data_IF_014501511400
#
_entry.id   IF_014501511400
#
_cell.length_a   1.000
_cell.length_b   1.000
_cell.length_c   1.000
_cell.angle_alpha   90.00
_cell.angle_beta   90.00
_cell.angle_gamma   90.00
#
_symmetry.space_group_name_H-M   'P 1'
#
loop_
_entity.id
_entity.type
_entity.pdbx_description
1 polymer ?
#
# COMPACT_ATOMS: atom_id res chain seq x y z
N UNK A 1 -45.59 -1.91 -10.77
CA UNK A 1 -45.47 -2.74 -9.60
C UNK A 1 -43.71 -2.06 -9.60
N UNK A 2 -43.66 -1.23 -8.80
CA UNK A 2 -42.44 -0.02 -9.11
C UNK A 2 -41.55 -0.25 -7.34
N UNK A 3 -40.80 -1.31 -7.55
CA UNK A 3 -39.68 -0.97 -6.32
C UNK A 3 -38.88 0.77 -6.38
N UNK A 4 -38.79 0.28 -4.52
CA UNK A 4 -38.33 2.07 -4.30
C UNK A 4 -36.75 1.79 -4.39
N UNK A 5 -35.91 2.74 -5.16
CA UNK A 5 -34.49 2.73 -4.83
C UNK A 5 -34.11 2.79 -3.30
N UNK A 6 -33.13 1.92 -2.94
CA UNK A 6 -32.21 1.94 -1.70
C UNK A 6 -31.19 2.76 -1.62
N UNK A 7 -32.36 4.28 -1.08
CA UNK A 7 -31.34 5.40 -0.78
C UNK A 7 -30.16 4.71 0.12
N UNK A 8 -29.04 5.12 0.18
CA UNK A 8 -28.35 4.69 1.49
C UNK A 8 -28.22 6.06 1.90
N UNK A 9 -28.58 6.55 2.73
CA UNK A 9 -28.77 7.80 3.69
C UNK A 9 -27.41 7.17 4.73
N UNK A 10 -26.33 7.67 4.37
CA UNK A 10 -25.23 8.32 5.75
C UNK A 10 -25.86 9.41 6.17
N UNK A 11 -26.61 9.26 7.55
CA UNK A 11 -26.23 10.35 8.09
C UNK A 11 -25.37 10.74 8.55
N UNK A 12 -24.15 12.04 8.17
CA UNK A 12 -23.26 12.77 8.88
C UNK A 12 -23.80 13.45 10.47
N UNK A 13 -23.72 12.47 11.45
CA UNK A 13 -23.85 13.86 12.53
C UNK A 13 -22.10 14.28 13.04
N UNK A 14 -22.15 15.56 12.73
CA UNK A 14 -21.15 16.22 13.13
C UNK A 14 -21.27 16.45 14.55
N UNK A 15 -20.69 15.41 15.05
CA UNK A 15 -19.84 15.71 16.77
C UNK A 15 -18.59 15.82 16.26
N UNK A 16 -18.14 17.18 16.88
CA UNK A 16 -16.77 17.48 17.04
C UNK A 16 -16.44 17.39 18.02
N UNK A 17 -15.69 15.95 18.41
CA UNK A 17 -15.21 15.40 20.13
C UNK A 17 -13.77 15.76 19.28
N UNK A 18 -13.63 17.28 19.99
CA UNK A 18 -11.90 17.52 20.06
C UNK A 18 -11.58 16.89 21.39
N UNK A 19 -10.40 15.99 21.06
CA UNK A 19 -10.29 15.54 22.36
C UNK A 19 -9.54 14.45 22.52
N UNK A 20 -9.04 13.53 21.25
CA UNK A 20 -8.14 12.43 21.90
C UNK A 20 -6.41 12.16 21.13
N UNK A 21 -5.92 13.44 21.43
CA UNK A 21 -4.30 13.52 21.15
C UNK A 21 -3.58 13.99 21.84
N UNK A 22 -2.69 13.12 22.71
CA UNK A 22 -1.40 13.13 23.16
C UNK A 22 -0.77 12.32 23.37
N UNK A 23 -1.19 10.80 22.67
CA UNK A 23 -0.62 9.97 23.90
C UNK A 23 0.75 8.96 22.82
N UNK A 24 0.69 9.32 21.24
CA UNK A 24 1.03 8.91 20.21
C UNK A 24 2.78 9.07 19.53
N UNK A 25 2.94 10.19 20.43
CA UNK A 25 4.10 11.21 19.94
C UNK A 25 5.37 11.20 20.79
N UNK A 26 4.68 10.98 22.43
CA UNK A 26 5.68 10.31 22.97
C UNK A 26 6.94 9.56 23.24
N UNK A 27 6.56 8.36 22.48
CA UNK A 27 7.45 7.87 22.04
C UNK A 27 7.84 7.91 21.14
N UNK A 28 8.16 8.73 19.95
CA UNK A 28 9.03 9.10 18.84
C UNK A 28 10.06 9.60 19.13
N UNK A 29 9.54 10.73 20.00
CA UNK A 29 10.81 12.13 20.61
C UNK A 29 11.46 11.04 21.41
N UNK A 30 11.65 10.00 22.66
CA UNK A 30 12.26 8.73 23.63
C UNK A 30 13.60 8.65 22.51
N UNK A 31 13.27 8.00 21.15
CA UNK A 31 13.94 6.87 20.68
C UNK A 31 14.86 7.77 19.73
N UNK A 32 14.15 9.01 18.83
CA UNK A 32 14.68 9.60 18.11
C UNK A 32 15.85 10.17 19.16
N UNK A 33 17.20 10.77 18.77
CA UNK A 33 18.18 11.20 18.98
C UNK A 33 17.91 12.58 19.05
N UNK A 34 18.31 13.50 19.79
CA UNK A 34 17.68 14.90 19.83
C UNK A 34 18.19 15.71 18.44
N UNK A 35 19.07 15.03 17.91
CA UNK A 35 19.79 15.96 16.41
C UNK A 35 19.15 15.49 15.89
N UNK A 36 18.12 14.68 15.31
CA UNK A 36 17.00 14.96 14.48
C UNK A 36 15.54 15.14 14.77
N UNK A 37 15.33 16.01 15.82
CA UNK A 37 14.13 16.22 15.99
C UNK A 37 13.21 17.34 15.50
N UNK A 38 14.15 17.90 14.54
CA UNK A 38 13.25 18.41 13.40
C UNK A 38 12.49 17.86 12.23
N UNK A 39 13.23 16.22 12.26
CA UNK A 39 12.62 15.71 11.57
C UNK A 39 11.72 14.48 12.14
N UNK A 40 11.10 14.45 13.32
CA UNK A 40 9.59 13.70 13.98
C UNK A 40 9.03 13.22 13.09
N UNK A 41 8.28 14.13 12.41
CA UNK A 41 7.30 13.58 11.60
C UNK A 41 8.14 12.77 10.53
N UNK A 42 8.92 12.63 10.05
CA UNK A 42 9.81 11.81 8.92
C UNK A 42 9.58 10.21 9.49
N UNK A 43 9.68 10.18 10.96
CA UNK A 43 9.51 9.11 11.81
C UNK A 43 8.03 8.39 12.11
N UNK A 44 7.09 9.09 11.94
CA UNK A 44 5.26 9.15 11.80
C UNK A 44 5.22 8.25 11.04
N UNK A 45 4.79 6.78 11.81
CA UNK A 45 4.32 5.73 11.21
C UNK A 45 2.91 6.40 10.49
N UNK A 46 2.25 6.87 11.57
CA UNK A 46 0.89 7.43 10.67
C UNK A 46 0.72 8.28 9.54
N UNK A 47 1.87 8.98 9.44
CA UNK A 47 2.28 10.05 8.18
C UNK A 47 2.29 8.77 7.18
N UNK A 48 3.24 7.86 7.19
CA UNK A 48 3.77 7.01 6.02
C UNK A 48 2.35 5.76 5.73
N UNK A 49 1.66 6.44 6.39
CA UNK A 49 0.05 5.45 6.19
C UNK A 49 -0.68 6.28 5.31
N UNK A 50 -0.81 7.73 5.18
CA UNK A 50 -1.36 8.30 4.35
C UNK A 50 -1.06 8.36 2.83
N UNK A 51 -2.01 8.64 1.98
CA UNK A 51 -2.16 8.17 0.41
C UNK A 51 -1.34 9.52 0.22
N UNK A 52 0.17 9.81 -0.59
CA UNK A 52 0.58 11.11 -1.19
C UNK A 52 -0.58 12.00 -2.37
N UNK A 53 -0.08 12.89 -2.52
CA UNK A 53 -0.27 13.48 -3.46
C UNK A 53 0.54 12.97 -4.97
N UNK A 54 -0.31 13.29 -5.86
CA UNK A 54 -0.05 13.08 -7.46
C UNK A 54 1.34 13.57 -7.98
N UNK A 55 2.93 13.38 -8.13
CA UNK A 55 4.23 14.06 -8.48
C UNK A 55 4.03 13.72 -9.92
N UNK A 56 5.42 14.15 -10.53
CA UNK A 56 5.83 14.18 -12.06
C UNK A 56 5.97 12.43 -12.70
N UNK A 57 6.05 12.01 -11.05
CA UNK A 57 6.42 10.46 -11.76
C UNK A 57 6.04 9.24 -11.41
N UNK A 58 4.58 9.62 -11.09
CA UNK A 58 3.38 8.38 -10.83
C UNK A 58 3.95 7.16 -11.60
N UNK A 59 3.58 6.18 -11.68
CA UNK A 59 3.19 4.35 -11.93
C UNK A 59 2.02 4.54 -13.03
N UNK A 60 2.47 4.40 -14.03
CA UNK A 60 1.99 3.80 -15.29
C UNK A 60 2.07 2.42 -16.08
N UNK A 61 0.98 1.92 -15.79
CA UNK A 61 0.65 0.40 -16.37
C UNK A 61 -0.05 -0.10 -17.35
N UNK A 62 -0.55 -0.86 -18.01
CA UNK A 62 -1.79 -1.07 -19.43
C UNK A 62 -1.89 -2.78 -19.06
N UNK A 63 -3.43 -3.06 -19.40
CA UNK A 63 -4.29 -4.64 -18.90
C UNK A 63 -5.11 -4.84 -19.85
N UNK A 64 -4.85 -6.64 -20.09
CA UNK A 64 -6.50 -7.51 -20.22
C UNK A 64 -6.43 -8.68 -18.83
N UNK A 65 -7.69 -8.93 -18.54
CA UNK A 65 -8.31 -10.08 -18.19
C UNK A 65 -7.18 -10.82 -16.81
N UNK A 66 -8.77 -10.94 -15.73
CA UNK A 66 -7.86 -12.01 -14.66
C UNK A 66 -8.89 -13.11 -13.67
N UNK A 67 -8.32 -13.56 -12.97
CA UNK A 67 -8.81 -15.18 -12.52
C UNK A 67 -9.43 -15.43 -11.19
N UNK A 68 -10.01 -16.06 -10.41
CA UNK A 68 -10.20 -15.83 -8.90
C UNK A 68 -10.13 -16.82 -8.34
N UNK A 69 -9.34 -17.43 -7.00
CA UNK A 69 -8.82 -18.62 -6.49
C UNK A 69 -9.94 -18.77 -4.86
N UNK A 70 -10.09 -20.08 -5.02
CA UNK A 70 -10.82 -20.24 -3.76
C UNK A 70 -9.82 -20.54 -2.18
N UNK A 71 -10.49 -19.99 -1.64
CA UNK A 71 -9.50 -19.67 -0.05
C UNK A 71 -10.41 -20.07 0.64
N UNK A 72 -9.74 -21.17 1.91
CA UNK A 72 -9.94 -21.81 2.61
C UNK A 72 -10.16 -20.42 3.80
N UNK A 73 -10.68 -21.23 4.62
CA UNK A 73 -11.37 -20.25 5.84
C UNK A 73 -10.83 -19.29 6.83
N UNK A 74 -9.68 -19.58 6.81
CA UNK A 74 -8.38 -18.88 7.49
C UNK A 74 -8.00 -18.22 7.09
N UNK A 75 -7.83 -18.52 5.56
CA UNK A 75 -7.02 -17.63 4.34
C UNK A 75 -8.52 -16.12 3.99
N UNK A 76 -9.60 -16.40 4.12
CA UNK A 76 -10.62 -15.39 3.98
C UNK A 76 -10.66 -14.65 5.16
N UNK A 77 -10.34 -14.82 6.10
CA UNK A 77 -10.48 -13.87 7.19
C UNK A 77 -9.19 -13.07 7.04
N UNK A 78 -7.86 -13.58 6.57
CA UNK A 78 -6.96 -12.56 6.93
C UNK A 78 -7.42 -11.52 5.11
N UNK A 79 -7.89 -12.13 4.50
CA UNK A 79 -8.02 -11.27 3.37
C UNK A 79 -8.94 -9.81 3.64
N UNK A 80 -10.27 -10.24 4.78
CA UNK A 80 -10.97 -9.44 5.45
C UNK A 80 -10.18 -8.34 5.61
N UNK A 81 -9.28 -8.88 7.06
CA UNK A 81 -8.57 -7.73 7.70
C UNK A 81 -7.66 -7.07 6.75
N UNK A 82 -6.87 -7.64 5.99
CA UNK A 82 -6.17 -6.79 5.19
C UNK A 82 -7.34 -6.24 4.14
N UNK A 83 -8.57 -5.93 3.92
CA UNK A 83 -9.13 -5.36 2.89
C UNK A 83 -9.29 -3.64 3.77
N UNK A 84 -10.27 -4.20 5.06
CA UNK A 84 -10.56 -3.30 6.10
C UNK A 84 -9.01 -2.44 6.07
N UNK A 85 -7.94 -3.09 7.04
CA UNK A 85 -6.69 -1.85 6.87
C UNK A 85 -6.49 -1.20 5.95
N UNK A 86 -6.40 -1.84 4.31
CA UNK A 86 -5.94 -0.62 3.53
C UNK A 86 -7.05 -0.17 2.92
N UNK A 87 -8.38 -0.15 3.15
CA UNK A 87 -9.34 0.70 3.00
C UNK A 87 -9.81 1.74 3.88
N UNK A 88 -9.19 1.55 5.41
CA UNK A 88 -9.13 2.84 6.47
C UNK A 88 -7.56 3.71 5.59
N UNK A 89 -6.60 2.97 5.41
CA UNK A 89 -5.77 3.98 5.12
C UNK A 89 -5.58 4.47 3.74
N UNK A 90 -6.61 4.30 2.61
CA UNK A 90 -7.22 5.07 1.50
C UNK A 90 -6.04 4.71 0.66
N UNK A 91 -4.98 3.07 0.49
CA UNK A 91 -4.63 2.69 0.05
C UNK A 91 -5.39 1.85 -1.24
N UNK A 92 -6.34 1.39 -1.00
CA UNK A 92 -7.19 0.46 -2.10
C UNK A 92 -8.72 1.25 -1.86
N UNK A 93 -9.52 1.28 -3.21
CA UNK A 93 -10.32 1.40 -2.56
C UNK A 93 -11.49 0.37 -3.95
N UNK A 94 -12.55 0.39 -3.80
CA UNK A 94 -13.84 -0.72 -4.13
C UNK A 94 -13.44 -0.35 -5.92
N UNK A 95 -13.23 -1.59 -6.50
CA UNK A 95 -13.10 -1.34 -8.09
C UNK A 95 -14.31 -1.67 -9.28
N UNK A 96 -15.09 -1.79 -9.95
CA UNK A 96 -16.06 -1.96 -11.12
C UNK A 96 -15.30 -2.79 -12.11
N UNK A 97 -14.15 -3.21 -12.32
CA UNK A 97 -13.64 -3.55 -13.13
C UNK A 97 -13.74 -4.86 -13.33
N UNK A 98 -13.96 -5.67 -14.49
CA UNK A 98 -14.19 -6.88 -14.87
C UNK A 98 -12.84 -7.64 -14.74
N UNK A 99 -11.70 -7.16 -14.70
CA UNK A 99 -10.35 -7.53 -14.59
C UNK A 99 -9.69 -7.40 -13.44
N UNK A 100 -9.30 -8.42 -13.13
CA UNK A 100 -7.61 -7.77 -12.07
C UNK A 100 -7.02 -9.25 -11.40
N UNK A 101 -6.26 -8.80 -10.69
CA UNK A 101 -5.13 -9.95 -10.08
C UNK A 101 -5.59 -11.01 -9.34
N UNK A 102 -5.24 -12.03 -9.22
CA UNK A 102 -6.10 -12.95 -8.34
C UNK A 102 -4.97 -12.78 -6.84
N UNK A 103 -6.16 -12.68 -5.58
CA UNK A 103 -5.60 -12.57 -4.26
C UNK A 103 -4.91 -14.15 -3.95
N UNK A 104 -3.57 -14.40 -3.45
CA UNK A 104 -3.02 -15.68 -3.06
C UNK A 104 -2.35 -15.69 -1.68
N UNK A 105 -2.46 -16.76 -1.68
CA UNK A 105 -1.40 -16.97 -0.52
C UNK A 105 0.17 -18.00 -0.39
N UNK A 106 1.20 -17.27 0.39
CA UNK A 106 2.82 -17.73 0.61
C UNK A 106 2.76 -17.90 1.53
N UNK A 107 3.37 -19.18 1.96
CA UNK A 107 3.70 -19.65 3.07
C UNK A 107 5.35 -18.82 3.93
N UNK A 108 5.26 -18.23 4.54
CA UNK A 108 6.17 -17.80 5.37
C UNK A 108 7.18 -18.67 5.74
N UNK A 109 8.24 -17.85 5.84
CA UNK A 109 9.39 -19.28 6.85
C UNK A 109 9.06 -18.83 8.24
N UNK A 110 8.33 -18.34 8.97
CA UNK A 110 7.86 -18.25 10.43
C UNK A 110 6.68 -19.00 10.64
N UNK A 111 6.12 -19.59 9.12
CA UNK A 111 5.20 -20.30 9.30
C UNK A 111 3.83 -19.67 9.48
N UNK A 112 4.38 -17.85 9.00
CA UNK A 112 2.68 -17.30 8.80
C UNK A 112 1.99 -17.41 7.30
N UNK A 113 1.00 -16.59 7.04
CA UNK A 113 0.66 -16.59 5.56
C UNK A 113 1.03 -14.87 5.22
N UNK A 114 2.16 -15.27 4.13
CA UNK A 114 1.85 -14.03 3.23
C UNK A 114 0.38 -13.16 2.10
N UNK A 115 -0.13 -12.41 2.40
CA UNK A 115 -1.04 -12.22 1.24
C UNK A 115 -0.03 -11.55 0.06
N UNK A 116 -0.64 -12.29 -1.40
CA UNK A 116 0.37 -11.98 -2.10
C UNK A 116 -0.71 -11.87 -3.00
N UNK A 117 -0.95 -10.76 -3.97
CA UNK A 117 -1.55 -10.75 -5.66
C UNK A 117 -0.84 -10.85 -6.65
N UNK A 118 -1.03 -12.32 -8.09
CA UNK A 118 -0.48 -12.62 -9.24
C UNK A 118 -0.50 -10.88 -10.25
N UNK A 119 0.07 -10.56 -9.78
CA UNK A 119 0.34 -9.83 -11.10
C UNK A 119 1.11 -10.49 -12.12
N UNK A 120 1.39 -11.99 -12.74
CA UNK A 120 2.56 -12.07 -13.38
C UNK A 120 2.22 -11.89 -14.52
N UNK A 121 0.98 -12.58 -15.09
CA UNK A 121 0.10 -12.42 -16.41
C UNK A 121 0.24 -10.40 -16.50
N UNK A 122 0.24 -9.39 -15.59
CA UNK A 122 0.15 -8.25 -15.58
C UNK A 122 1.36 -8.11 -15.91
N UNK A 123 2.39 -8.52 -15.71
CA UNK A 123 3.95 -8.24 -15.87
C UNK A 123 4.28 -8.68 -17.00
N UNK A 124 3.66 -9.35 -17.69
CA UNK A 124 4.08 -9.70 -19.26
C UNK A 124 3.45 -8.90 -20.02
N UNK A 125 2.52 -8.00 -19.66
CA UNK A 125 1.58 -7.23 -21.33
C UNK A 125 2.76 -6.02 -20.67
N UNK A 126 2.95 -5.59 -19.18
CA UNK A 126 3.94 -4.06 -19.11
C UNK A 126 4.89 -4.02 -19.54
N UNK A 127 5.31 -3.07 -20.00
CA UNK A 127 6.61 -2.14 -20.39
C UNK A 127 7.45 -2.71 -19.45
N UNK A 128 8.51 -2.97 -19.64
CA UNK A 128 9.77 -3.19 -18.16
C UNK A 128 10.24 -1.57 -18.37
N UNK A 129 10.21 -0.85 -17.29
CA UNK A 129 11.55 -0.02 -17.24
C UNK A 129 12.52 -0.41 -16.89
N UNK A 130 13.31 -0.31 -17.83
CA UNK A 130 14.81 -0.59 -17.51
C UNK A 130 15.88 0.31 -17.09
N UNK A 131 14.82 1.12 -16.10
CA UNK A 131 16.45 1.80 -14.81
C UNK A 131 17.04 0.66 -14.30
N UNK A 132 18.31 0.86 -14.98
CA UNK A 132 19.72 0.31 -14.65
C UNK A 132 19.53 0.35 -13.17
N UNK A 133 19.89 -0.31 -12.08
CA UNK A 133 20.13 -0.41 -10.81
C UNK A 133 21.76 -0.37 -10.74
N UNK A 134 22.63 0.33 -10.40
CA UNK A 134 23.96 0.16 -10.29
C UNK A 134 24.61 -1.11 -9.60
N UNK A 135 25.63 -1.75 -10.00
CA UNK A 135 26.02 -2.80 -9.34
C UNK A 135 26.61 -2.30 -8.20
N UNK A 136 26.61 -3.29 -7.14
CA UNK A 136 27.08 -3.18 -5.56
C UNK A 136 28.67 -2.54 -5.51
N UNK A 137 29.44 -3.05 -6.50
CA UNK A 137 30.84 -2.23 -6.37
C UNK A 137 31.13 -0.96 -7.17
N UNK A 138 29.96 -0.51 -7.84
CA UNK A 138 29.83 0.83 -8.36
C UNK A 138 29.06 2.06 -6.95
N UNK A 139 28.45 1.25 -6.04
CA UNK A 139 28.01 2.06 -5.04
C UNK A 139 29.17 1.85 -4.08
N UNK A 140 29.62 0.75 -3.88
CA UNK A 140 30.25 0.93 -2.73
C UNK A 140 32.02 2.05 -2.67
N UNK A 141 32.15 2.35 -4.37
CA UNK A 141 33.64 3.23 -4.93
C UNK A 141 32.78 4.73 -4.26
N UNK A 142 31.30 5.00 -4.21
CA UNK A 142 31.13 6.41 -3.57
C UNK A 142 31.47 6.64 -1.94
N UNK A 143 31.19 5.62 -1.28
CA UNK A 143 31.43 5.51 0.03
C UNK A 143 32.78 5.11 0.51
N UNK A 144 34.15 4.88 -0.40
CA UNK A 144 35.43 4.79 -0.12
C UNK A 144 35.96 6.45 0.56
N UNK A 145 36.73 6.20 1.06
CA UNK A 145 36.95 7.10 2.20
C UNK A 145 36.33 7.65 2.81
N UNK A 146 35.25 7.31 3.41
CA UNK A 146 33.75 7.58 4.34
C UNK A 146 33.95 7.10 6.03
N UNK A 147 33.96 7.94 6.77
CA UNK A 147 34.29 7.01 7.84
C UNK A 147 32.93 6.78 8.72
N UNK A 148 31.97 7.13 8.40
CA UNK A 148 30.94 7.18 9.26
C UNK A 148 29.44 6.77 8.20
N UNK A 149 28.61 6.21 8.19
CA UNK A 149 27.59 5.81 7.28
C UNK A 149 26.02 5.72 8.42
N UNK A 150 25.33 6.24 7.39
CA UNK A 150 23.69 6.37 8.25
C UNK A 150 23.28 5.16 7.13
N UNK A 151 22.19 4.91 7.67
CA UNK A 151 21.02 3.66 6.86
C UNK A 151 19.82 4.42 6.75
N UNK A 152 18.84 4.82 5.78
CA UNK A 152 17.70 4.89 5.91
C UNK A 152 16.80 4.20 5.27
N UNK A 153 15.66 3.41 5.94
CA UNK A 153 14.70 2.70 5.58
C UNK A 153 13.34 3.31 5.12
N UNK A 154 12.99 3.03 4.22
CA UNK A 154 11.39 3.94 4.41
C UNK A 154 10.27 2.91 4.45
N UNK A 155 9.77 3.00 5.48
CA UNK A 155 8.48 2.28 5.82
C UNK A 155 7.60 2.32 4.73
N UNK A 156 7.26 0.67 3.84
CA UNK A 156 5.89 0.80 3.66
C UNK A 156 5.87 1.57 1.88
N UNK A 157 7.63 1.75 1.58
CA UNK A 157 7.80 2.56 0.20
C UNK A 157 6.81 2.69 -0.86
N UNK A 158 6.31 1.18 -1.22
CA UNK A 158 5.52 0.69 -2.17
C UNK A 158 4.37 1.79 -2.30
N UNK A 159 4.03 1.38 -1.21
CA UNK A 159 2.58 2.32 -0.69
C UNK A 159 2.46 3.81 -0.44
N UNK A 160 3.62 4.22 -0.74
CA UNK A 160 4.10 6.33 -1.09
C UNK A 160 4.23 6.45 -2.43
N UNK A 161 4.41 4.94 -3.16
CA UNK A 161 4.70 5.59 -4.35
C UNK A 161 3.03 5.13 -5.19
N UNK A 162 2.41 6.12 -5.84
CA UNK A 162 1.25 6.51 -6.45
C UNK A 162 1.16 5.77 -7.78
N UNK A 163 0.16 5.67 -8.15
CA UNK A 163 -0.65 5.27 -9.40
C UNK A 163 -0.81 6.37 -10.15
N UNK A 164 -0.39 6.25 -11.18
CA UNK A 164 -0.83 7.66 -12.18
C UNK A 164 -2.47 7.80 -12.65
N UNK A 165 -2.98 8.85 -12.31
CA UNK A 165 -4.51 9.21 -12.70
C UNK A 165 -4.64 8.01 -14.16
N UNK A 166 -5.66 7.82 -13.89
CA UNK A 166 -6.21 6.73 -15.04
C UNK A 166 -5.62 5.56 -15.17
N UNK A 167 -4.40 5.27 -14.05
CA UNK A 167 -3.54 3.73 -14.48
C UNK A 167 -4.34 3.04 -12.61
N UNK A 168 -4.95 3.44 -12.35
CA UNK A 168 -5.92 2.78 -10.92
C UNK A 168 -6.28 1.39 -11.17
N UNK A 169 -6.93 1.21 -12.71
CA UNK A 169 -7.47 0.16 -12.95
C UNK A 169 -7.28 -1.25 -13.58
N UNK A 170 -5.83 -1.20 -13.07
CA UNK A 170 -4.19 -1.72 -14.00
C UNK A 170 -4.19 -2.70 -12.76
N UNK A 171 -4.01 -2.03 -11.74
CA UNK A 171 -3.89 -2.86 -10.43
C UNK A 171 -5.04 -2.96 -9.52
N UNK A 172 -6.12 -3.75 -10.35
CA UNK A 172 -7.87 -4.36 -9.70
C UNK A 172 -7.14 -5.66 -9.18
N UNK A 173 -7.07 -5.92 -7.70
CA UNK A 173 -7.37 -7.50 -7.29
C UNK A 173 -8.57 -7.93 -7.17
N UNK A 174 -9.05 -9.10 -7.31
CA UNK A 174 -9.82 -9.71 -6.70
C UNK A 174 -10.20 -10.75 -6.08
N UNK A 175 -11.05 -10.59 -5.09
CA UNK A 175 -11.10 -11.56 -3.89
C UNK A 175 -12.24 -12.26 -4.01
N UNK A 176 -12.86 -13.26 -3.19
CA UNK A 176 -14.03 -13.72 -3.54
C UNK A 176 -15.06 -12.93 -2.80
N UNK A 177 -15.02 -11.82 -2.55
CA UNK A 177 -15.82 -10.92 -1.82
C UNK A 177 -15.68 -9.42 -3.18
N UNK A 178 -15.02 -9.00 -3.15
CA UNK A 178 -14.90 -7.97 -4.10
C UNK A 178 -13.87 -7.90 -5.25
N UNK A 179 -13.80 -6.62 -6.29
CA UNK A 179 -12.89 -6.24 -6.61
C UNK A 179 -12.35 -5.09 -6.18
N UNK A 180 -10.98 -4.94 -6.04
CA UNK A 180 -10.30 -3.06 -5.24
C UNK A 180 -9.41 -2.89 -6.15
#
# INVERSE_FOLDING_TARGET
>A
MDLPPLSFHVALEEQCNEEEEPKKFETVYKVVPPAYHQYLDSFSKVKAEQLPPHLSCDHHIELEGGAIYVLSNHESKLVKEYISENLEKVFIRPSSSSTGAPALFVKKNDGGLGLCFDYHKLNDFTRKNRYSVPPMSQLLTFFNGSTLFSNIDLYGAYNIMKIKEGGEHLTVFRTIYFSF
#
